data_IF_948864982411
#
_entry.id   IF_948864982411
#
_cell.length_a   1.000
_cell.length_b   1.000
_cell.length_c   1.000
_cell.angle_alpha   90.00
_cell.angle_beta   90.00
_cell.angle_gamma   90.00
#
_symmetry.space_group_name_H-M   'P 1'
#
loop_
_entity.id
_entity.type
_entity.pdbx_description
1 polymer ?
#
# COMPACT_ATOMS: atom_id res chain seq x y z
N UNK A 1 -14.32 3.76 32.67
CA UNK A 1 -14.02 5.03 31.89
C UNK A 1 -13.51 4.68 30.31
N UNK A 2 -14.67 4.50 29.36
CA UNK A 2 -13.86 4.29 27.80
C UNK A 2 -13.57 5.53 27.36
N UNK A 3 -12.61 5.47 26.99
CA UNK A 3 -12.30 6.93 26.20
C UNK A 3 -12.67 6.51 24.52
N UNK A 4 -13.47 6.93 24.24
CA UNK A 4 -13.68 7.21 22.84
C UNK A 4 -12.95 8.12 22.54
N UNK A 5 -11.43 7.84 21.84
CA UNK A 5 -10.41 8.88 21.01
C UNK A 5 -11.36 8.68 19.71
N UNK A 6 -12.08 10.09 19.29
CA UNK A 6 -12.38 10.15 17.99
C UNK A 6 -11.50 10.53 17.24
N UNK A 7 -10.87 9.42 16.48
CA UNK A 7 -9.42 9.06 15.69
C UNK A 7 -9.84 10.03 14.64
N UNK A 8 -9.26 11.67 14.62
CA UNK A 8 -9.47 12.31 13.45
C UNK A 8 -8.47 11.76 12.44
N UNK A 9 -8.53 10.53 12.25
CA UNK A 9 -7.14 10.09 10.81
C UNK A 9 -8.16 10.29 9.68
N UNK A 10 -7.49 11.01 8.62
CA UNK A 10 -7.93 10.33 7.22
C UNK A 10 -8.69 8.92 6.94
N UNK A 11 -9.66 8.64 6.36
CA UNK A 11 -10.34 7.30 6.19
C UNK A 11 -9.87 7.28 4.29
N UNK A 12 -10.01 5.98 4.37
CA UNK A 12 -10.66 5.65 2.83
C UNK A 12 -10.79 4.22 2.94
N UNK A 13 -11.72 3.50 1.83
CA UNK A 13 -11.85 2.52 1.52
C UNK A 13 -12.10 2.03 -0.22
N UNK A 14 -10.92 1.02 -0.24
CA UNK A 14 -11.13 0.30 -1.47
C UNK A 14 -12.40 -0.16 -2.17
N UNK A 15 -13.34 -0.12 -3.01
CA UNK A 15 -14.70 -0.79 -2.54
C UNK A 15 -14.73 -2.32 -3.93
N UNK A 16 -13.23 -2.56 -4.31
CA UNK A 16 -13.38 -3.20 -5.45
C UNK A 16 -12.46 -4.65 -4.47
N UNK A 17 -11.45 -4.41 -3.63
CA UNK A 17 -10.66 -5.49 -2.23
C UNK A 17 -10.89 -5.24 -1.20
N UNK A 18 -12.11 -4.32 -0.71
CA UNK A 18 -12.87 -4.15 0.56
C UNK A 18 -11.77 -3.61 1.08
N UNK A 19 -10.37 -3.26 1.32
CA UNK A 19 -9.78 -3.01 1.73
C UNK A 19 -9.48 -1.12 2.63
N UNK A 20 -9.65 -1.18 3.53
CA UNK A 20 -9.86 -0.48 4.08
C UNK A 20 -8.65 0.54 4.77
N UNK A 21 -8.38 1.76 5.05
CA UNK A 21 -7.16 2.57 5.48
C UNK A 21 -7.22 3.77 6.46
N UNK A 22 -6.63 3.53 7.88
CA UNK A 22 -7.34 4.55 8.81
C UNK A 22 -5.75 5.61 8.99
N UNK A 23 -5.94 6.47 8.02
CA UNK A 23 -4.01 7.35 8.28
C UNK A 23 -4.34 7.79 9.56
N UNK A 24 -2.88 7.75 10.97
CA UNK A 24 -3.21 8.24 12.11
C UNK A 24 -1.57 8.92 12.19
N UNK A 25 -0.77 9.24 11.37
CA UNK A 25 0.05 9.97 11.48
C UNK A 25 0.91 10.12 10.39
N UNK A 26 1.05 11.18 9.07
CA UNK A 26 1.45 10.74 7.90
C UNK A 26 2.59 12.00 7.73
N UNK A 27 3.49 11.97 6.79
CA UNK A 27 4.59 12.77 6.48
C UNK A 27 4.62 13.91 6.87
N UNK A 28 3.47 14.39 6.59
CA UNK A 28 2.98 16.28 7.16
C UNK A 28 3.10 16.09 9.11
N UNK A 29 2.79 15.66 9.53
CA UNK A 29 2.73 15.67 11.13
C UNK A 29 3.58 14.90 11.65
N UNK A 30 4.69 14.10 10.73
CA UNK A 30 5.85 13.59 11.70
C UNK A 30 7.58 13.66 11.06
N UNK A 31 6.98 15.06 10.20
CA UNK A 31 7.82 15.56 9.31
C UNK A 31 8.91 14.41 8.34
N UNK A 32 8.15 13.59 8.13
CA UNK A 32 8.79 12.46 7.44
C UNK A 32 8.86 11.23 7.96
N UNK A 33 9.34 11.59 9.14
CA UNK A 33 9.81 10.42 10.04
C UNK A 33 8.97 9.06 9.90
N UNK A 34 7.81 9.02 9.80
CA UNK A 34 7.06 7.94 9.75
C UNK A 34 5.44 8.10 9.04
N UNK A 35 4.72 7.11 8.73
CA UNK A 35 3.79 6.72 8.47
C UNK A 35 2.86 5.99 9.40
N UNK A 36 1.75 5.79 10.32
CA UNK A 36 1.00 5.17 11.26
C UNK A 36 -0.29 5.20 10.44
N UNK A 37 -0.60 3.93 10.72
CA UNK A 37 -2.12 3.86 10.13
C UNK A 37 -2.83 2.32 10.96
N UNK A 38 -4.02 2.33 10.62
CA UNK A 38 -4.44 1.26 10.69
C UNK A 38 -5.07 0.36 9.49
N UNK A 39 -4.98 -0.54 8.82
CA UNK A 39 -5.65 -1.34 7.73
C UNK A 39 -6.80 -2.31 8.23
N UNK A 40 -7.81 -2.33 7.74
CA UNK A 40 -8.77 -3.54 7.94
C UNK A 40 -8.88 -4.27 6.26
N UNK A 41 -8.31 -5.85 6.26
CA UNK A 41 -8.32 -6.25 5.31
C UNK A 41 -9.76 -7.56 4.95
N UNK A 42 -10.68 -7.29 4.03
CA UNK A 42 -11.89 -8.07 3.74
C UNK A 42 -11.69 -9.23 4.10
N UNK A 43 -12.68 -10.11 4.00
CA UNK A 43 -12.53 -11.74 4.39
C UNK A 43 -12.26 -12.14 2.86
N UNK A 44 -11.17 -12.98 2.63
CA UNK A 44 -11.17 -13.80 1.26
C UNK A 44 -9.95 -12.15 0.29
N UNK A 45 -9.44 -11.38 0.90
CA UNK A 45 -8.87 -10.59 -0.01
C UNK A 45 -7.83 -10.72 -0.74
N UNK A 46 -7.56 -10.99 -2.03
CA UNK A 46 -7.02 -11.08 -2.85
C UNK A 46 -5.69 -10.56 -2.91
N UNK A 47 -4.55 -11.45 -3.02
CA UNK A 47 -2.75 -11.07 -2.36
C UNK A 47 -2.29 -10.12 -3.46
N UNK A 48 -1.48 -9.14 -2.59
CA UNK A 48 -1.01 -7.97 -3.88
C UNK A 48 -0.08 -8.35 -4.54
N UNK A 49 0.40 -8.21 -5.73
CA UNK A 49 1.68 -7.99 -6.76
C UNK A 49 2.69 -8.82 -5.52
N UNK A 50 3.83 -9.70 -5.77
CA UNK A 50 4.86 -9.77 -4.95
C UNK A 50 5.67 -8.24 -4.61
N UNK A 51 6.05 -7.76 -4.13
CA UNK A 51 6.82 -6.27 -4.19
C UNK A 51 7.76 -6.41 -2.66
N UNK A 52 8.47 -5.25 -3.01
CA UNK A 52 9.44 -5.25 -1.95
C UNK A 52 9.19 -3.74 -1.87
N UNK A 53 9.92 -2.86 -0.71
CA UNK A 53 10.03 -1.23 -0.16
C UNK A 53 11.31 -1.08 -0.51
N UNK A 54 11.96 -0.16 -0.89
CA UNK A 54 13.52 -0.48 -1.32
C UNK A 54 14.25 0.14 -0.59
N UNK A 55 13.55 1.00 0.76
CA UNK A 55 14.10 1.88 1.47
C UNK A 55 13.29 2.08 2.51
N UNK A 56 12.05 1.49 2.86
CA UNK A 56 11.27 1.89 3.50
C UNK A 56 11.08 -0.17 4.57
N UNK A 57 11.41 0.15 5.67
CA UNK A 57 10.79 -0.94 6.67
C UNK A 57 9.62 -0.60 7.11
N UNK A 58 8.92 -1.89 7.75
CA UNK A 58 7.48 -1.96 7.96
C UNK A 58 7.59 -2.80 9.46
N UNK A 59 6.40 -2.43 10.25
CA UNK A 59 6.38 -2.94 11.45
C UNK A 59 4.66 -3.19 11.56
N UNK A 60 4.37 -4.14 11.16
CA UNK A 60 2.44 -5.23 11.64
C UNK A 60 2.26 -5.25 12.91
N UNK A 61 1.14 -4.84 13.20
CA UNK A 61 0.64 -5.87 15.04
C UNK A 61 -0.86 -6.09 14.23
N UNK A 62 -1.46 -7.29 14.65
CA UNK A 62 -2.40 -7.94 14.35
C UNK A 62 -3.69 -7.29 15.71
N UNK A 63 -4.05 -6.38 14.97
CA UNK A 63 -5.41 -6.15 16.02
C UNK A 63 -6.64 -6.84 16.15
N UNK A 64 -6.86 -7.88 15.57
CA UNK A 64 -8.37 -8.36 14.92
C UNK A 64 -7.97 -9.77 13.96
N UNK A 65 -8.36 -10.46 14.03
CA UNK A 65 -8.46 -11.69 12.30
C UNK A 65 -7.16 -12.32 13.08
N UNK A 66 -7.01 -12.80 11.40
CA UNK A 66 -5.26 -13.26 11.38
C UNK A 66 -5.01 -13.10 9.57
N UNK A 67 -3.48 -12.67 10.08
CA UNK A 67 -2.72 -12.11 8.90
C UNK A 67 -1.99 -13.01 8.08
N UNK A 68 -2.56 -13.37 6.60
CA UNK A 68 -1.83 -14.09 6.12
C UNK A 68 -0.14 -13.29 5.35
N UNK A 69 0.70 -13.80 5.41
CA UNK A 69 1.55 -13.14 4.91
C UNK A 69 2.66 -14.15 4.14
N UNK A 70 3.63 -13.80 2.86
CA UNK A 70 4.49 -13.93 2.51
C UNK A 70 5.61 -13.64 2.88
N UNK A 71 6.68 -13.73 3.41
CA UNK A 71 7.84 -13.13 3.78
C UNK A 71 9.38 -14.05 3.14
N UNK A 72 9.71 -13.23 2.08
CA UNK A 72 11.20 -13.81 2.00
C UNK A 72 10.91 -15.16 1.47
N UNK A 73 9.47 -15.78 0.36
CA UNK A 73 9.00 -16.81 0.12
C UNK A 73 8.21 -17.98 1.31
N UNK A 74 8.93 -17.05 2.60
CA UNK A 74 8.17 -18.39 3.33
C UNK A 74 6.69 -17.72 3.58
N UNK A 75 5.78 -18.73 4.03
CA UNK A 75 4.11 -18.04 3.80
C UNK A 75 4.01 -18.82 5.17
N UNK A 76 3.01 -17.72 6.49
CA UNK A 76 3.42 -17.80 7.29
C UNK A 76 1.65 -16.90 7.64
N UNK A 77 1.03 -17.20 8.95
CA UNK A 77 -0.05 -16.57 9.63
C UNK A 77 -0.13 -16.01 10.96
N UNK A 78 -0.26 -14.62 11.20
CA UNK A 78 -0.11 -13.66 12.03
C UNK A 78 -1.65 -13.54 13.35
N UNK A 79 -1.83 -14.14 14.37
CA UNK A 79 -3.07 -14.08 14.87
C UNK A 79 -2.97 -12.71 15.63
N UNK A 80 -3.98 -12.06 15.58
CA UNK A 80 -4.29 -11.27 17.07
C UNK A 80 -3.32 -10.99 18.17
N UNK A 81 -2.24 -9.98 18.41
CA UNK A 81 -1.64 -9.70 19.32
C UNK A 81 -0.20 -10.39 18.78
N UNK A 82 0.21 -10.60 17.70
CA UNK A 82 1.37 -11.50 17.17
C UNK A 82 2.02 -9.85 16.27
N UNK A 83 2.90 -9.93 16.50
CA UNK A 83 3.72 -8.47 15.43
C UNK A 83 4.74 -9.07 13.91
N UNK A 84 5.15 -8.55 12.95
CA UNK A 84 5.83 -8.57 12.10
C UNK A 84 6.79 -7.38 11.90
N UNK A 85 8.33 -7.91 12.03
CA UNK A 85 8.86 -6.52 11.04
C UNK A 85 9.14 -6.95 10.29
N UNK A 86 9.13 -6.36 8.55
CA UNK A 86 9.62 -6.35 7.75
C UNK A 86 10.73 -5.19 6.88
N UNK A 87 11.96 -5.83 7.12
CA UNK A 87 13.46 -4.56 6.63
C UNK A 87 13.33 -4.10 5.14
N UNK A 88 13.77 -3.32 4.67
CA UNK A 88 13.99 -2.63 3.97
C UNK A 88 14.82 -3.82 2.63
N UNK A 89 14.02 -3.69 1.37
CA UNK A 89 14.23 -4.35 0.39
C UNK A 89 13.63 -6.05 0.27
N UNK A 90 12.92 -6.44 1.67
CA UNK A 90 12.29 -7.93 1.58
C UNK A 90 11.10 -7.85 0.99
N UNK A 91 11.07 -9.14 0.15
CA UNK A 91 10.39 -9.57 -0.72
C UNK A 91 8.98 -10.04 -0.01
N UNK A 92 7.83 -9.67 0.14
CA UNK A 92 7.03 -9.72 0.70
C UNK A 92 5.44 -9.42 -0.09
N UNK A 93 4.18 -9.67 0.39
CA UNK A 93 3.01 -9.42 0.71
C UNK A 93 2.15 -10.27 1.18
N UNK A 94 0.72 -9.59 2.02
CA UNK A 94 -0.13 -10.04 2.61
C UNK A 94 -1.57 -9.75 2.36
N UNK A 95 -2.39 -10.18 3.12
CA UNK A 95 -3.70 -11.06 2.28
C UNK A 95 -4.39 -11.39 3.52
N UNK A 96 -5.36 -11.50 3.88
CA UNK A 96 -6.73 -12.02 4.54
C UNK A 96 -7.22 -13.40 4.18
N UNK A 97 -6.84 -14.43 4.38
CA UNK A 97 -7.73 -15.93 3.59
C UNK A 97 -8.66 -15.95 3.93
N UNK A 98 -8.83 -15.75 5.85
CA UNK A 98 -9.63 -16.08 6.56
C UNK A 98 -11.34 -15.62 5.91
N UNK A 99 -12.54 -16.10 6.61
CA UNK A 99 -13.43 -15.27 6.31
C UNK A 99 -13.84 -14.39 7.28
N UNK A 100 -13.29 -13.91 7.64
CA UNK A 100 -13.57 -12.90 8.76
C UNK A 100 -12.70 -11.51 8.38
N UNK A 101 -13.31 -10.22 8.80
CA UNK A 101 -12.31 -9.46 8.54
C UNK A 101 -10.72 -9.74 9.58
N UNK A 102 -9.19 -9.11 8.69
CA UNK A 102 -8.64 -8.66 9.80
C UNK A 102 -8.41 -7.35 9.76
N UNK A 103 -8.01 -6.67 11.19
CA UNK A 103 -7.46 -5.66 11.65
C UNK A 103 -6.03 -5.24 11.71
N UNK A 104 -4.98 -4.46 11.67
CA UNK A 104 -3.97 -4.49 11.61
C UNK A 104 -3.29 -2.99 11.74
N UNK A 105 -2.74 -2.56 12.73
CA UNK A 105 -1.65 -1.77 12.88
C UNK A 105 -0.51 -1.99 12.20
N UNK A 106 -0.23 -0.61 11.44
CA UNK A 106 0.86 -0.57 10.22
C UNK A 106 1.59 0.72 10.12
N UNK A 107 2.93 0.49 10.31
CA UNK A 107 4.03 1.81 10.72
C UNK A 107 4.86 1.46 9.40
N UNK A 108 5.15 2.46 9.30
CA UNK A 108 5.88 2.86 8.05
C UNK A 108 7.00 3.23 8.06
N UNK A 109 8.54 3.02 7.64
CA UNK A 109 9.96 3.93 7.81
C UNK A 109 10.51 3.93 7.19
N UNK A 110 11.20 5.33 6.04
CA UNK A 110 10.51 6.60 6.54
C UNK A 110 8.69 6.89 5.96
N UNK A 111 8.31 7.46 6.25
CA UNK A 111 7.02 8.23 5.70
C UNK A 111 7.06 7.93 4.06
N UNK A 112 7.79 8.65 3.62
CA UNK A 112 7.67 8.45 1.84
C UNK A 112 6.04 8.90 1.46
N UNK A 113 6.02 8.75 0.16
CA UNK A 113 4.64 8.77 0.05
C UNK A 113 3.44 7.69 -0.11
N UNK A 114 3.57 6.75 0.68
CA UNK A 114 3.05 5.63 0.83
C UNK A 114 1.39 5.86 0.99
N UNK A 115 1.23 6.63 1.64
CA UNK A 115 -0.21 6.87 2.26
C UNK A 115 -0.76 7.26 0.55
N UNK A 116 -0.42 8.38 -0.21
CA UNK A 116 -0.74 8.93 -1.87
C UNK A 116 -0.41 7.63 -2.53
N UNK A 117 0.29 6.41 -2.48
CA UNK A 117 0.09 5.54 -3.31
C UNK A 117 -0.95 4.60 -2.96
N UNK A 118 -1.61 4.81 -1.76
CA UNK A 118 -2.68 3.40 -1.29
C UNK A 118 -3.85 4.44 -1.58
N UNK A 119 -4.31 5.79 -1.38
CA UNK A 119 -5.21 6.38 -1.63
C UNK A 119 -4.92 6.69 -3.33
N UNK A 120 -3.98 6.60 -4.13
CA UNK A 120 -4.10 6.43 -5.35
C UNK A 120 -4.80 5.28 -6.06
N UNK A 121 -4.78 4.29 -5.60
CA UNK A 121 -5.09 2.91 -5.67
C UNK A 121 -6.77 2.56 -5.56
N UNK A 122 -7.01 3.68 -4.20
CA UNK A 122 -7.89 3.22 -3.80
C UNK A 122 -8.86 4.13 -4.73
N UNK A 123 -8.52 5.06 -4.87
CA UNK A 123 -9.25 6.19 -6.27
C UNK A 123 -9.33 5.13 -7.39
N UNK A 124 -8.70 4.98 -8.04
CA UNK A 124 -8.45 4.43 -9.12
C UNK A 124 -9.41 3.03 -9.47
N UNK A 125 -9.94 2.33 -8.26
CA UNK A 125 -10.87 1.42 -7.75
C UNK A 125 -12.03 1.73 -7.89
N UNK A 126 -12.27 3.23 -6.81
CA UNK A 126 -14.03 3.50 -6.33
C UNK A 126 -14.09 4.34 -7.76
N UNK A 127 -13.16 4.66 -8.71
CA UNK A 127 -13.54 5.22 -10.18
C UNK A 127 -13.61 4.24 -11.33
N UNK A 128 -14.19 3.26 -11.05
CA UNK A 128 -14.33 1.85 -12.14
C UNK A 128 -12.89 1.93 -12.98
N UNK A 129 -11.44 2.65 -12.56
CA UNK A 129 -10.93 2.62 -13.33
C UNK A 129 -9.95 1.00 -13.14
N UNK A 130 -10.04 -0.29 -12.59
CA UNK A 130 -9.61 -1.21 -12.11
C UNK A 130 -10.30 -2.42 -12.70
N UNK A 131 -9.51 -3.85 -12.69
CA UNK A 131 -10.92 -4.92 -13.00
C UNK A 131 -11.28 -5.60 -11.74
N UNK A 132 -11.98 -6.63 -11.56
CA UNK A 132 -12.50 -7.04 -10.25
C UNK A 132 -11.46 -7.28 -9.33
N UNK A 133 -9.98 -7.48 -9.93
CA UNK A 133 -9.26 -7.36 -8.66
C UNK A 133 -8.46 -5.99 -8.55
N UNK A 134 -9.03 -4.92 -8.35
CA UNK A 134 -8.37 -4.16 -8.08
C UNK A 134 -7.30 -3.72 -8.99
N UNK A 135 -6.52 -4.41 -9.95
CA UNK A 135 -5.82 -3.94 -11.02
C UNK A 135 -5.85 -2.44 -11.80
N UNK A 136 -5.02 -1.89 -12.03
CA UNK A 136 -5.28 -1.03 -13.13
C UNK A 136 -4.74 -1.20 -14.53
N UNK A 137 -5.18 -0.78 -15.24
CA UNK A 137 -4.75 -1.10 -16.54
C UNK A 137 -2.68 -1.06 -16.61
N UNK A 138 -2.17 -2.44 -17.15
CA UNK A 138 -0.95 -1.41 -17.27
C UNK A 138 -0.55 -0.34 -17.68
N UNK A 139 -0.92 0.71 -18.40
CA UNK A 139 -0.38 1.80 -19.09
C UNK A 139 -0.55 2.78 -17.30
N UNK A 140 -1.85 2.61 -16.97
CA UNK A 140 -1.94 3.35 -15.61
C UNK A 140 -1.21 2.69 -14.52
N UNK A 141 -0.62 1.52 -14.47
CA UNK A 141 0.00 1.10 -13.24
C UNK A 141 1.32 1.12 -13.46
N UNK A 142 1.93 1.60 -14.76
CA UNK A 142 3.44 1.57 -15.08
C UNK A 142 3.49 3.58 -14.96
N UNK A 143 2.66 4.69 -15.28
CA UNK A 143 2.29 5.14 -14.71
C UNK A 143 2.32 5.81 -13.05
N UNK A 144 1.63 5.41 -13.03
CA UNK A 144 1.93 5.19 -11.23
C UNK A 144 3.06 5.31 -10.55
N UNK A 145 3.58 3.74 -10.92
CA UNK A 145 4.72 2.72 -10.19
C UNK A 145 5.94 3.86 -10.59
N UNK A 146 5.55 4.11 -12.10
CA UNK A 146 7.33 5.06 -12.22
C UNK A 146 7.60 6.03 -11.25
N UNK A 147 6.22 6.79 -10.36
CA UNK A 147 6.30 8.22 -9.38
C UNK A 147 6.62 7.49 -8.16
N UNK A 148 6.12 6.47 -7.87
CA UNK A 148 6.61 5.67 -6.64
C UNK A 148 7.40 4.63 -6.06
N UNK A 149 8.45 4.72 -7.35
CA UNK A 149 9.48 4.00 -7.40
C UNK A 149 10.23 4.05 -6.33
N UNK A 150 10.56 4.91 -5.12
CA UNK A 150 11.46 4.99 -4.03
C UNK A 150 10.47 4.38 -2.92
N UNK A 151 8.79 4.26 -3.15
CA UNK A 151 8.31 3.77 -2.27
C UNK A 151 7.94 2.15 -2.33
N UNK A 152 7.45 1.64 -3.67
CA UNK A 152 7.16 0.49 -4.00
C UNK A 152 7.51 0.04 -5.30
N UNK A 153 8.41 -1.61 -5.05
CA UNK A 153 8.48 -1.93 -6.55
C UNK A 153 8.39 -3.39 -6.35
N UNK A 154 7.87 -3.84 -7.80
CA UNK A 154 7.33 -5.02 -8.03
C UNK A 154 8.40 -6.24 -8.61
N UNK A 155 8.16 -7.40 -8.07
CA UNK A 155 9.34 -8.10 -8.01
C UNK A 155 9.35 -8.71 -10.21
N UNK A 156 8.02 -8.81 -10.28
CA UNK A 156 8.17 -9.39 -11.94
C UNK A 156 7.01 -8.26 -12.47
N UNK A 157 7.83 -7.64 -13.60
CA UNK A 157 8.80 -8.30 -14.86
C UNK A 157 10.49 -7.90 -14.24
N UNK A 158 11.00 -8.90 -14.69
CA UNK A 158 12.58 -8.20 -14.17
C UNK A 158 13.23 -6.76 -14.41
N UNK A 159 13.99 -6.56 -13.42
CA UNK A 159 14.37 -4.86 -13.09
C UNK A 159 14.77 -4.26 -14.24
N UNK A 160 15.86 -4.99 -14.88
CA UNK A 160 16.28 -3.77 -16.04
C UNK A 160 15.03 -4.12 -17.15
N UNK A 161 13.90 -5.00 -17.46
CA UNK A 161 12.68 -4.90 -17.65
C UNK A 161 11.79 -3.31 -17.23
N UNK A 162 11.51 -3.56 -16.67
CA UNK A 162 10.97 -2.27 -15.59
C UNK A 162 11.59 -0.90 -15.78
N UNK A 163 12.47 -0.95 -15.18
CA UNK A 163 13.84 0.53 -15.76
C UNK A 163 13.66 0.56 -17.88
N UNK A 164 13.37 0.09 -18.22
CA UNK A 164 13.12 -0.16 -19.64
C UNK A 164 11.86 0.74 -20.06
N UNK A 165 10.74 -0.17 -19.79
CA UNK A 165 9.79 0.01 -20.26
C UNK A 165 8.82 0.79 -19.25
N UNK A 166 8.87 1.15 -18.06
CA UNK A 166 8.23 1.72 -16.61
C UNK A 166 8.25 3.18 -17.30
N UNK A 167 9.49 3.84 -17.69
CA UNK A 167 9.13 5.24 -17.80
C UNK A 167 8.43 5.55 -19.41
N UNK A 168 9.26 5.06 -20.35
CA UNK A 168 8.67 4.74 -21.78
C UNK A 168 6.87 5.03 -21.83
N UNK A 169 6.19 4.00 -20.96
CA UNK A 169 4.68 3.69 -20.59
C UNK A 169 4.39 4.57 -19.64
N UNK A 170 4.93 5.33 -18.65
CA UNK A 170 4.84 6.34 -17.98
C UNK A 170 4.49 7.75 -18.92
N UNK A 171 4.99 8.17 -19.91
CA UNK A 171 5.59 9.22 -20.81
C UNK A 171 4.09 8.78 -21.68
N UNK A 172 3.76 7.93 -21.84
CA UNK A 172 2.96 7.55 -23.22
C UNK A 172 1.65 8.11 -22.12
N UNK A 173 1.46 7.37 -21.00
CA UNK A 173 0.33 7.16 -20.37
C UNK A 173 0.19 8.41 -19.68
N UNK A 174 0.94 10.03 -19.51
CA UNK A 174 1.02 10.98 -19.21
C UNK A 174 0.29 11.79 -20.64
N UNK A 175 1.11 11.68 -21.60
CA UNK A 175 0.89 12.14 -22.75
C UNK A 175 -0.63 12.09 -22.98
N UNK A 176 -1.23 10.93 -23.13
CA UNK A 176 -3.01 10.83 -22.92
C UNK A 176 -3.66 11.35 -21.48
N UNK A 177 -3.04 11.90 -20.73
CA UNK A 177 -3.73 12.47 -19.83
C UNK A 177 -4.25 11.47 -18.69
N UNK A 178 -3.27 10.27 -18.38
CA UNK A 178 -3.61 9.70 -16.93
C UNK A 178 -2.29 10.52 -16.00
N UNK A 179 -3.27 10.13 -15.10
CA UNK A 179 -2.52 10.99 -13.53
C UNK A 179 -1.51 9.78 -12.60
N UNK A 180 -0.23 10.22 -12.39
CA UNK A 180 0.10 9.10 -11.93
C UNK A 180 -0.12 9.11 -10.17
N UNK A 181 -0.93 10.15 -9.62
CA UNK A 181 -1.40 10.18 -8.18
C UNK A 181 -2.68 10.80 -8.48
N UNK A 182 -3.87 10.25 -7.30
CA UNK A 182 -5.05 10.73 -7.24
C UNK A 182 -5.31 12.27 -6.83
N UNK A 183 -4.04 12.27 -5.75
CA UNK A 183 -3.80 14.03 -5.38
C UNK A 183 -2.53 14.15 -4.90
N UNK A 184 -2.36 15.20 -5.20
CA UNK A 184 -0.56 15.47 -4.69
C UNK A 184 -0.46 15.58 -3.21
N UNK A 185 0.51 14.85 -3.30
CA UNK A 185 1.39 14.41 -1.90
C UNK A 185 1.58 16.17 -1.47
N UNK A 186 1.43 16.80 -0.07
CA UNK A 186 2.09 17.90 0.30
C UNK A 186 3.32 17.76 0.44
N UNK A 187 4.14 18.80 0.29
CA UNK A 187 5.66 18.75 -0.14
C UNK A 187 6.31 18.07 0.96
N UNK A 188 7.32 17.36 1.27
CA UNK A 188 8.07 16.60 2.45
C UNK A 188 9.31 17.81 2.40
N UNK A 189 9.26 18.42 3.40
CA UNK A 189 10.55 19.56 3.63
C UNK A 189 11.76 18.52 3.94
N UNK A 190 12.68 18.75 2.83
CA UNK A 190 14.07 17.83 3.64
C UNK A 190 14.97 18.36 3.99
#
# INVERSE_FOLDING_TARGET
MSSSHTQTGKHFVNTITGQEYLILQDATTTEGVFLEMESVFAPHSVPPPVHYHPVQREDFTVLQGELTVILRGKKMVLRQGDSLHIPAGAIHGMWNASPHITRVHWLVQPALNTAALLETFTALANQGRTDGLGKPSLLQAATTLQYFTKVFRLVQPPRWMQQLLFPVLALIGRMIGLRPVHREPAEQRH
#
